data_IF_677028825293
#
_entry.id   IF_677028825293
#
_cell.length_a   1.000
_cell.length_b   1.000
_cell.length_c   1.000
_cell.angle_alpha   90.00
_cell.angle_beta   90.00
_cell.angle_gamma   90.00
#
_symmetry.space_group_name_H-M   'P 1'
#
loop_
_entity.id
_entity.type
_entity.pdbx_description
1 polymer ?
#
# COMPACT_ATOMS: atom_id res chain seq x y z
N UNK A 1 33.58 -7.97 38.80
CA UNK A 1 32.80 -7.55 38.40
C UNK A 1 31.74 -6.95 37.27
N UNK A 2 30.76 -6.95 37.26
CA UNK A 2 30.01 -7.37 36.43
C UNK A 2 30.06 -6.50 35.17
N UNK A 3 30.21 -6.56 33.67
CA UNK A 3 28.90 -6.26 32.88
C UNK A 3 27.63 -6.57 32.48
N UNK A 4 26.74 -5.57 33.01
CA UNK A 4 25.27 -5.80 32.41
C UNK A 4 24.23 -4.39 32.02
N UNK A 5 24.37 -4.52 30.03
CA UNK A 5 23.44 -3.87 29.84
C UNK A 5 22.69 -3.77 29.70
N UNK A 6 21.18 -3.13 30.12
CA UNK A 6 20.30 -3.31 29.47
C UNK A 6 18.98 -3.86 30.39
N UNK A 7 17.43 -3.43 30.20
CA UNK A 7 16.80 -3.00 28.76
C UNK A 7 16.11 -1.55 28.92
N UNK A 8 16.09 -1.09 28.13
CA UNK A 8 15.23 0.44 27.35
C UNK A 8 13.73 -0.67 26.85
N UNK A 9 13.41 -0.44 27.59
CA UNK A 9 11.98 -1.36 27.41
C UNK A 9 11.24 -0.13 26.37
N UNK A 10 11.05 0.28 25.30
CA UNK A 10 10.11 0.90 24.50
C UNK A 10 9.34 -0.02 24.11
N UNK A 11 8.58 0.06 24.39
CA UNK A 11 6.72 -0.90 23.92
C UNK A 11 6.83 -1.03 22.79
N UNK A 12 6.81 -2.02 21.92
CA UNK A 12 6.50 -2.42 20.38
C UNK A 12 4.72 -1.47 20.50
N UNK A 13 5.06 -0.61 19.57
CA UNK A 13 3.77 -0.23 19.22
C UNK A 13 2.93 -0.30 17.87
N UNK A 14 3.60 -1.58 17.11
CA UNK A 14 3.39 -1.99 16.01
C UNK A 14 2.39 -3.61 16.24
N UNK A 15 0.70 -3.07 15.67
CA UNK A 15 0.23 -4.44 15.73
C UNK A 15 0.59 -5.16 14.87
N UNK A 16 1.47 -5.33 13.71
CA UNK A 16 2.18 -6.49 12.81
C UNK A 16 3.52 -6.55 12.81
N UNK A 17 4.27 -7.44 12.99
CA UNK A 17 5.46 -7.40 12.42
C UNK A 17 5.72 -7.34 10.63
N UNK A 18 6.58 -6.40 10.46
CA UNK A 18 6.99 -6.15 8.99
C UNK A 18 8.07 -7.06 8.46
N UNK A 19 7.83 -7.69 7.57
CA UNK A 19 8.92 -8.42 6.75
C UNK A 19 9.98 -7.14 5.44
N UNK A 20 10.99 -7.67 5.75
CA UNK A 20 12.08 -7.05 4.55
C UNK A 20 11.85 -7.16 3.27
N UNK A 21 11.51 -6.51 2.41
CA UNK A 21 10.55 -6.82 1.06
C UNK A 21 10.66 -6.15 0.04
N UNK A 22 12.43 -5.87 -0.54
CA UNK A 22 13.18 -5.03 -1.34
C UNK A 22 12.46 -5.78 -2.71
N UNK A 23 11.69 -5.26 -3.48
CA UNK A 23 11.31 -5.58 -4.86
C UNK A 23 10.80 -3.99 -5.67
N UNK A 24 11.42 -4.28 -7.08
CA UNK A 24 10.66 -3.59 -7.87
C UNK A 24 9.17 -2.97 -7.42
N UNK A 25 8.69 -1.99 -7.81
CA UNK A 25 7.05 -2.04 -7.28
C UNK A 25 6.57 -1.35 -9.10
N UNK A 26 5.38 -2.01 -9.81
CA UNK A 26 4.89 -1.21 -10.29
C UNK A 26 3.52 -0.74 -9.39
N UNK A 27 2.96 0.97 -9.74
CA UNK A 27 1.85 1.03 -9.33
C UNK A 27 1.45 2.01 -10.12
N UNK A 28 -0.15 2.43 -9.74
CA UNK A 28 -0.62 3.82 -10.06
C UNK A 28 -1.56 4.47 -8.95
N UNK A 29 -1.47 6.09 -8.82
CA UNK A 29 -2.15 6.55 -7.95
C UNK A 29 -3.75 6.79 -8.80
N UNK A 30 -4.33 6.68 -8.42
CA UNK A 30 -5.76 6.50 -8.70
C UNK A 30 -6.39 7.88 -9.00
N UNK A 31 -5.99 8.74 -9.38
CA UNK A 31 -6.39 10.23 -9.40
C UNK A 31 -7.04 10.17 -10.92
N UNK A 32 -8.55 10.82 -11.10
CA UNK A 32 -9.15 10.96 -12.63
C UNK A 32 -7.71 10.92 -13.79
N UNK A 33 -6.96 12.07 -13.10
CA UNK A 33 -5.84 12.23 -14.36
C UNK A 33 -4.72 11.41 -14.07
N UNK A 34 -4.34 10.39 -13.66
CA UNK A 34 -3.42 9.55 -13.70
C UNK A 34 -3.26 8.40 -13.75
N UNK A 35 -4.58 7.88 -13.60
CA UNK A 35 -5.30 6.34 -13.93
C UNK A 35 -4.63 5.69 -14.67
N UNK A 36 -4.19 5.98 -15.63
CA UNK A 36 -3.90 5.38 -17.01
C UNK A 36 -2.25 5.71 -16.93
N UNK A 37 -1.55 5.99 -16.18
CA UNK A 37 -0.04 5.53 -16.06
C UNK A 37 0.24 4.87 -14.94
N UNK A 38 1.11 3.69 -15.52
CA UNK A 38 1.66 2.59 -14.94
C UNK A 38 2.98 3.44 -14.11
N UNK A 39 3.57 3.58 -13.04
CA UNK A 39 4.49 3.89 -12.62
C UNK A 39 5.47 3.04 -11.58
N UNK A 40 6.45 3.60 -11.64
CA UNK A 40 7.80 2.28 -10.95
C UNK A 40 8.53 3.15 -9.76
N UNK A 41 8.45 2.55 -8.97
CA UNK A 41 9.34 2.38 -6.93
C UNK A 41 10.11 1.02 -7.07
N UNK A 42 10.26 0.87 -5.84
CA UNK A 42 10.95 -0.18 -4.92
C UNK A 42 9.84 -0.29 -3.61
N UNK A 43 9.60 -1.85 -3.26
CA UNK A 43 9.11 -1.78 -1.93
C UNK A 43 10.69 -1.73 -0.86
N UNK A 44 10.17 -1.67 0.42
CA UNK A 44 11.27 -1.47 1.10
C UNK A 44 10.83 -2.82 2.85
N UNK A 45 9.56 -2.51 2.69
CA UNK A 45 8.79 -3.81 3.78
C UNK A 45 7.81 -4.05 3.48
N UNK A 46 6.99 -4.79 4.05
CA UNK A 46 5.63 -5.45 4.16
C UNK A 46 5.45 -6.24 5.50
N UNK A 47 3.95 -5.68 5.79
CA UNK A 47 3.25 -6.67 7.02
C UNK A 47 1.82 -6.96 6.49
N UNK A 48 1.36 -7.39 7.31
CA UNK A 48 -0.36 -8.06 7.25
C UNK A 48 -0.75 -6.97 6.94
N UNK A 49 -0.64 -5.65 7.36
CA UNK A 49 -2.14 -4.69 7.18
C UNK A 49 -1.12 -3.28 6.19
N UNK A 50 -0.02 -3.45 5.94
CA UNK A 50 0.44 -2.41 4.74
C UNK A 50 1.85 -2.86 4.31
N UNK A 51 2.23 -1.59 3.33
CA UNK A 51 3.46 -1.70 3.06
C UNK A 51 4.53 -0.29 3.13
N UNK A 52 5.63 -0.35 3.09
CA UNK A 52 6.39 0.67 2.52
C UNK A 52 7.24 0.68 1.74
N UNK A 53 7.00 1.70 0.83
CA UNK A 53 7.13 1.71 -1.05
C UNK A 53 8.52 3.11 -0.89
N UNK A 54 9.02 3.26 -1.81
CA UNK A 54 10.23 4.39 -2.33
C UNK A 54 9.47 4.50 -3.75
N UNK A 55 8.83 5.89 -4.22
CA UNK A 55 8.46 6.21 -5.07
C UNK A 55 8.59 7.91 -5.33
N UNK A 56 8.67 8.29 -6.46
CA UNK A 56 9.29 9.72 -6.70
C UNK A 56 8.53 10.20 -7.52
N UNK A 57 6.90 9.93 -7.71
CA UNK A 57 5.56 10.71 -7.81
C UNK A 57 5.42 11.34 -6.68
N UNK A 58 4.81 12.60 -6.80
CA UNK A 58 4.22 13.22 -6.17
C UNK A 58 2.45 12.44 -5.20
N UNK A 59 2.60 12.03 -4.25
CA UNK A 59 1.39 11.78 -3.25
C UNK A 59 1.09 12.64 -2.02
N UNK A 60 -0.41 12.45 -1.94
CA UNK A 60 -0.21 13.26 -0.35
C UNK A 60 -1.31 12.50 0.65
N UNK A 61 -1.49 12.67 1.71
CA UNK A 61 -2.03 11.72 2.93
C UNK A 61 -3.23 11.28 2.40
N UNK A 62 -3.73 10.51 2.23
CA UNK A 62 -5.36 9.54 2.05
C UNK A 62 -5.40 9.54 0.55
N UNK A 63 -4.52 9.67 -0.62
CA UNK A 63 -4.58 9.30 -1.84
C UNK A 63 -4.63 7.93 -1.73
N UNK A 64 -5.21 7.19 -2.47
CA UNK A 64 -5.63 5.64 -3.15
C UNK A 64 -4.39 5.67 -3.87
N UNK A 65 -3.65 4.23 -3.99
CA UNK A 65 -2.36 3.80 -4.51
C UNK A 65 -3.34 2.30 -5.08
N UNK A 66 -3.32 1.94 -6.35
CA UNK A 66 -3.53 0.57 -6.34
C UNK A 66 -2.23 -0.13 -6.97
N UNK A 67 -1.28 -1.12 -6.11
CA UNK A 67 -0.24 -1.82 -6.03
C UNK A 67 -0.22 -2.97 -7.08
N UNK A 68 0.65 -3.03 -8.04
CA UNK A 68 0.69 -4.52 -8.54
C UNK A 68 1.46 -5.59 -8.17
N UNK A 69 0.69 -6.98 -7.53
CA UNK A 69 1.45 -7.57 -7.25
C UNK A 69 0.83 -9.19 -7.57
N UNK A 70 1.89 -9.94 -7.88
CA UNK A 70 1.57 -11.07 -8.46
C UNK A 70 1.04 -12.20 -7.55
N UNK A 71 0.34 -13.28 -7.84
CA UNK A 71 0.04 -14.22 -6.65
C UNK A 71 0.84 -15.07 -5.84
N UNK A 72 2.09 -14.60 -5.76
CA UNK A 72 3.94 -15.19 -5.10
C UNK A 72 3.52 -14.40 -4.16
N UNK A 73 3.77 -13.40 -4.55
CA UNK A 73 3.98 -12.13 -3.26
C UNK A 73 3.06 -11.70 -2.56
N UNK A 74 1.62 -12.29 -2.80
CA UNK A 74 0.39 -12.49 -1.96
C UNK A 74 0.76 -13.62 -0.74
N UNK A 75 1.54 -14.88 -1.39
CA UNK A 75 1.38 -16.01 -1.09
C UNK A 75 2.78 -15.65 0.18
N UNK A 76 3.28 -14.18 0.35
CA UNK A 76 4.40 -13.92 1.51
C UNK A 76 3.41 -13.81 3.00
N UNK A 77 2.34 -13.43 2.64
CA UNK A 77 1.49 -12.69 3.75
C UNK A 77 0.06 -13.82 3.26
N UNK A 78 -0.43 -14.73 3.37
CA UNK A 78 -1.75 -15.96 3.42
C UNK A 78 -2.34 -14.40 4.32
N UNK A 79 -2.69 -13.50 4.95
CA UNK A 79 -3.49 -12.95 5.95
C UNK A 79 -3.81 -11.78 4.99
N UNK A 80 -2.54 -10.80 3.92
CA UNK A 80 -2.95 -10.26 2.59
C UNK A 80 -3.97 -10.63 1.88
N UNK A 81 -3.76 -11.69 1.69
CA UNK A 81 -4.84 -12.02 0.29
C UNK A 81 -5.68 -12.60 1.02
N UNK A 82 -6.14 -13.15 2.02
CA UNK A 82 -7.22 -12.91 2.44
C UNK A 82 -7.88 -11.71 2.91
N UNK A 83 -7.45 -10.42 3.27
CA UNK A 83 -7.62 -9.47 4.27
C UNK A 83 -8.01 -8.34 3.45
N UNK A 84 -7.12 -8.28 2.50
CA UNK A 84 -6.83 -6.82 1.27
C UNK A 84 -7.90 -7.04 0.34
N UNK A 85 -8.21 -5.68 -0.25
CA UNK A 85 -9.04 -5.32 -0.99
C UNK A 85 -8.71 -5.73 -2.43
N UNK A 86 -8.58 -6.46 -2.79
CA UNK A 86 -7.59 -7.10 -4.85
C UNK A 86 -8.79 -6.02 -5.82
N UNK A 87 -7.71 -6.04 -6.58
CA UNK A 87 -8.39 -4.91 -7.94
C UNK A 87 -7.42 -5.16 -9.10
N UNK A 88 -7.84 -5.78 -10.04
CA UNK A 88 -7.40 -6.14 -11.19
C UNK A 88 -5.92 -6.84 -11.02
N UNK A 89 -5.75 -7.86 -10.19
CA UNK A 89 -4.80 -8.03 -9.51
C UNK A 89 -3.76 -7.13 -9.27
N UNK A 90 -3.77 -6.21 -8.15
CA UNK A 90 -3.17 -5.64 -7.65
C UNK A 90 -4.04 -5.39 -6.16
N UNK A 91 -3.04 -4.98 -5.12
CA UNK A 91 -3.92 -4.37 -4.01
C UNK A 91 -3.83 -3.30 -3.68
N UNK A 92 -5.22 -2.67 -3.13
CA UNK A 92 -5.40 -1.36 -2.93
C UNK A 92 -5.18 -1.00 -1.33
N UNK A 93 -4.32 0.16 -1.27
CA UNK A 93 -3.59 0.97 0.05
C UNK A 93 -3.95 2.26 -0.43
N UNK A 94 -4.23 2.94 0.80
CA UNK A 94 -4.35 4.32 1.50
C UNK A 94 -3.01 4.88 1.93
N UNK A 95 -2.29 5.88 1.55
CA UNK A 95 -1.11 6.79 2.00
C UNK A 95 -1.62 7.21 3.40
N UNK A 96 -0.62 6.98 4.22
CA UNK A 96 -0.73 7.15 5.45
C UNK A 96 0.65 7.44 6.07
N UNK A 97 1.66 7.70 5.46
CA UNK A 97 2.41 8.27 5.85
C UNK A 97 3.46 8.53 4.36
N UNK A 98 4.43 10.06 4.61
CA UNK A 98 4.98 10.53 3.65
C UNK A 98 6.37 10.78 4.14
N UNK A 99 7.22 10.59 3.57
CA UNK A 99 8.81 11.20 4.17
C UNK A 99 9.81 11.80 2.99
N UNK A 100 10.24 12.80 2.65
CA UNK A 100 10.48 12.93 2.02
C UNK A 100 12.21 12.74 1.68
N UNK A 101 13.27 12.53 0.89
CA UNK A 101 14.38 12.28 0.60
C UNK A 101 14.89 12.99 0.18
N UNK A 102 16.44 13.04 0.62
CA UNK A 102 17.44 14.45 -0.16
C UNK A 102 17.69 14.39 -1.63
N UNK A 103 17.72 12.70 -2.27
CA UNK A 103 17.74 12.65 -3.42
C UNK A 103 16.32 12.85 -4.06
N UNK A 104 15.34 13.52 -4.04
CA UNK A 104 13.96 13.81 -3.95
C UNK A 104 13.06 13.11 -4.90
N UNK A 105 13.16 11.97 -4.15
CA UNK A 105 11.77 10.43 -3.76
C UNK A 105 11.56 10.45 -2.32
N UNK A 106 10.20 9.41 -2.54
CA UNK A 106 9.92 9.51 -1.09
C UNK A 106 9.77 8.05 -0.53
N UNK A 107 9.69 7.96 0.70
CA UNK A 107 9.20 6.92 1.11
C UNK A 107 7.70 6.62 1.79
N UNK A 108 6.75 5.96 0.88
CA UNK A 108 4.97 6.41 1.49
C UNK A 108 5.02 4.66 2.37
N UNK A 109 4.57 5.37 3.13
CA UNK A 109 3.72 4.27 3.93
C UNK A 109 2.45 4.07 3.78
N UNK A 110 1.75 2.88 3.00
CA UNK A 110 0.56 2.72 2.91
C UNK A 110 -0.07 1.92 3.61
N UNK A 111 -1.53 1.82 4.48
CA UNK A 111 -2.31 0.79 5.03
C UNK A 111 -2.76 0.23 3.58
N UNK A 112 -3.61 -0.49 4.10
CA UNK A 112 -3.94 -1.65 3.10
C UNK A 112 -5.63 -1.26 2.82
N UNK A 113 -6.61 -1.76 2.47
CA UNK A 113 -7.87 -1.44 1.70
C UNK A 113 -8.41 -2.82 2.44
N UNK A 114 -8.90 -3.30 3.77
CA UNK A 114 -9.43 -4.73 3.89
C UNK A 114 -11.02 -4.57 2.86
N UNK A 115 -11.16 -6.42 2.76
CA UNK A 115 -12.57 -6.22 2.24
C UNK A 115 -13.47 -6.33 3.14
N UNK A 116 -13.65 -5.45 4.56
CA UNK A 116 -14.68 -5.51 6.01
C UNK A 116 -14.62 -3.59 6.14
N UNK A 117 -13.73 -2.83 5.24
CA UNK A 117 -13.45 -1.55 4.99
C UNK A 117 -14.72 -1.21 4.04
N UNK A 118 -15.15 -2.06 3.56
CA UNK A 118 -16.47 -1.59 2.17
C UNK A 118 -17.64 -0.45 2.53
N UNK A 119 -17.80 -0.31 3.75
CA UNK A 119 -18.39 0.84 4.18
C UNK A 119 -18.34 1.95 4.38
N UNK A 120 -16.62 2.22 4.76
CA UNK A 120 -16.54 3.99 4.85
C UNK A 120 -16.96 4.22 3.53
N UNK A 121 -18.03 5.98 3.85
CA UNK A 121 -18.01 7.06 2.90
C UNK A 121 -17.12 7.67 1.56
N UNK A 122 -15.83 7.99 2.71
CA UNK A 122 -14.87 7.91 1.53
C UNK A 122 -13.78 6.79 0.79
N UNK A 123 -13.81 5.94 1.02
CA UNK A 123 -13.84 4.69 0.06
C UNK A 123 -14.61 4.72 -0.85
N UNK A 124 -15.96 5.06 -1.00
CA UNK A 124 -17.17 5.26 -1.76
C UNK A 124 -17.12 6.18 -2.52
N UNK A 125 -16.00 7.03 -2.90
CA UNK A 125 -16.05 8.17 -4.27
C UNK A 125 -15.46 7.36 -5.58
N UNK A 126 -15.31 5.86 -5.36
CA UNK A 126 -14.71 5.45 -6.63
C UNK A 126 -15.20 3.92 -6.36
N UNK A 127 -15.69 3.32 -6.01
CA UNK A 127 -16.89 2.94 -6.80
C UNK A 127 -17.12 3.37 -8.68
N UNK A 128 -16.80 4.62 -8.69
CA UNK A 128 -16.87 5.04 -9.67
C UNK A 128 -15.56 4.64 -10.78
N UNK A 129 -14.73 4.11 -10.17
CA UNK A 129 -13.73 2.88 -11.16
C UNK A 129 -14.38 1.41 -11.56
N UNK A 130 -15.01 1.05 -10.63
CA UNK A 130 -15.96 0.10 -10.96
C UNK A 130 -17.34 0.18 -12.06
N UNK A 131 -17.80 1.41 -12.07
CA UNK A 131 -18.96 1.90 -12.29
C UNK A 131 -18.63 2.40 -14.13
N UNK A 132 -17.54 2.91 -13.79
CA UNK A 132 -17.31 3.20 -15.24
C UNK A 132 -16.08 2.13 -16.44
N UNK A 133 -15.63 1.35 -15.86
CA UNK A 133 -15.17 0.40 -16.03
C UNK A 133 -16.77 -0.67 -16.94
N UNK A 134 -17.34 -0.70 -15.98
CA UNK A 134 -18.80 -1.58 -16.83
C UNK A 134 -19.69 -0.56 -17.34
N UNK A 135 -19.50 0.30 -17.88
CA UNK A 135 -20.02 1.10 -19.15
C UNK A 135 -19.68 0.47 -20.23
N UNK A 136 -17.89 0.31 -20.39
CA UNK A 136 -17.36 -0.03 -21.50
C UNK A 136 -18.02 -1.08 -22.31
N UNK A 137 -18.77 -1.90 -21.58
CA UNK A 137 -18.77 -3.39 -22.41
C UNK A 137 -20.72 -3.49 -22.92
N UNK A 138 -21.41 -2.69 -22.85
CA UNK A 138 -22.74 -2.08 -23.01
C UNK A 138 -22.74 -1.80 -24.26
N UNK A 139 -21.70 -1.52 -25.26
CA UNK A 139 -21.59 -0.82 -26.57
C UNK A 139 -21.31 -1.62 -27.82
#
# INVERSE_FOLDING_TARGET
MDKHQGPHNKTERREFSRLDYLKPLAFKVCKPEIIDKLLEGYTSNISQSGILCNIRDNVVSGDIVWLSFDRSTLSICEDIERRCFIYQNGIIGKVVRIEHKEDGSFNVGLKFVTREERNDTNIHPKIYFLQMGLNKNNE
#
